data_IF_356928970514
#
_entry.id   IF_356928970514
#
_cell.length_a   1.000
_cell.length_b   1.000
_cell.length_c   1.000
_cell.angle_alpha   90.00
_cell.angle_beta   90.00
_cell.angle_gamma   90.00
#
_symmetry.space_group_name_H-M   'P 1'
#
loop_
_entity.id
_entity.type
_entity.pdbx_description
1 polymer ?
#
# COMPACT_ATOMS: atom_id res chain seq x y z
N UNK A 1 -2.34 25.75 -8.16
CA UNK A 1 -1.89 24.77 -7.01
C UNK A 1 -1.22 25.59 -6.23
N UNK A 2 0.11 26.29 -6.35
CA UNK A 2 0.64 26.72 -5.63
C UNK A 2 1.42 27.81 -6.31
N UNK A 3 0.60 29.16 -6.27
CA UNK A 3 1.28 30.65 -6.97
C UNK A 3 2.64 30.81 -6.17
N UNK A 4 2.69 30.74 -5.00
CA UNK A 4 3.95 30.89 -4.12
C UNK A 4 4.47 29.81 -3.66
N UNK A 5 5.95 29.88 -2.65
CA UNK A 5 5.98 29.12 -1.71
C UNK A 5 5.23 28.24 -0.82
N UNK A 6 4.90 27.36 -0.77
CA UNK A 6 3.86 26.89 0.41
C UNK A 6 4.55 26.72 1.87
N UNK A 7 4.05 27.67 3.20
CA UNK A 7 4.39 27.30 3.96
C UNK A 7 3.43 26.45 5.43
N UNK A 8 2.18 26.22 4.36
CA UNK A 8 1.43 25.27 5.27
C UNK A 8 1.42 23.75 4.37
N UNK A 9 1.65 22.70 5.85
CA UNK A 9 1.53 21.27 5.11
C UNK A 9 0.15 20.81 6.21
N UNK A 10 0.13 19.70 5.78
CA UNK A 10 -0.87 18.74 6.67
C UNK A 10 -0.11 17.62 6.87
N UNK A 11 0.01 16.96 8.00
CA UNK A 11 0.60 15.80 8.52
C UNK A 11 0.33 15.19 9.63
N UNK A 12 0.14 13.21 8.63
CA UNK A 12 -0.77 12.96 9.55
C UNK A 12 0.02 12.08 10.46
N UNK A 13 0.05 11.36 11.75
CA UNK A 13 1.17 11.52 12.42
C UNK A 13 0.76 9.56 12.61
N UNK A 14 1.75 9.10 13.17
CA UNK A 14 1.51 7.24 12.95
C UNK A 14 1.56 6.42 12.11
N UNK A 15 0.57 6.83 10.98
CA UNK A 15 0.55 6.09 9.88
C UNK A 15 1.42 6.59 8.92
N UNK A 16 2.25 7.39 8.85
CA UNK A 16 3.27 8.03 8.05
C UNK A 16 4.85 7.36 8.52
N UNK A 17 5.08 7.07 9.49
CA UNK A 17 6.35 6.82 9.93
C UNK A 17 6.87 5.57 9.67
N UNK A 18 6.56 4.37 8.88
CA UNK A 18 6.91 3.20 8.46
C UNK A 18 6.21 3.15 7.18
N UNK A 19 7.15 2.12 6.31
CA UNK A 19 6.95 1.78 5.04
C UNK A 19 7.28 2.84 4.20
N UNK A 20 6.02 3.23 3.03
CA UNK A 20 6.51 3.98 2.21
C UNK A 20 6.73 5.24 2.98
N UNK A 21 6.42 5.74 3.93
CA UNK A 21 6.91 7.23 4.62
C UNK A 21 8.11 6.84 5.25
N UNK A 22 8.34 6.01 5.52
CA UNK A 22 9.68 5.77 5.72
C UNK A 22 10.81 6.30 4.66
N UNK A 23 10.66 5.13 3.25
CA UNK A 23 11.57 4.96 2.24
C UNK A 23 11.20 6.79 1.14
N UNK A 24 10.04 7.65 2.20
CA UNK A 24 9.89 8.56 0.88
C UNK A 24 9.66 9.60 1.70
N UNK A 25 10.32 10.03 3.05
CA UNK A 25 10.77 11.38 4.05
C UNK A 25 9.63 12.53 3.37
N UNK A 26 8.68 12.77 3.83
CA UNK A 26 7.76 14.18 3.58
C UNK A 26 7.30 14.06 2.02
N UNK A 27 6.48 12.49 1.84
CA UNK A 27 5.60 11.98 0.77
C UNK A 27 4.37 12.33 1.18
N UNK A 28 4.06 11.75 2.22
CA UNK A 28 2.95 11.73 2.69
C UNK A 28 2.22 12.99 3.05
N UNK A 29 2.93 13.93 3.63
CA UNK A 29 3.05 15.47 3.85
C UNK A 29 2.58 16.16 2.44
N UNK A 30 3.32 16.06 1.68
CA UNK A 30 2.99 16.25 0.12
C UNK A 30 1.43 16.31 -0.53
N UNK A 31 1.55 14.76 -0.26
CA UNK A 31 -0.05 13.75 -0.39
C UNK A 31 -1.25 14.98 0.02
N UNK A 32 -0.71 14.73 1.52
CA UNK A 32 -2.10 15.27 2.82
C UNK A 32 -2.07 16.22 2.55
N UNK A 33 -1.50 17.77 2.03
CA UNK A 33 -1.27 18.85 1.66
C UNK A 33 -2.73 19.15 0.34
N UNK A 34 -1.65 18.60 -0.60
CA UNK A 34 -2.20 19.00 -1.72
C UNK A 34 -3.66 18.34 -1.83
N UNK A 35 -3.82 16.81 -1.43
CA UNK A 35 -5.47 16.36 -1.13
C UNK A 35 -6.28 17.18 -0.25
N UNK A 36 -5.90 17.58 0.53
CA UNK A 36 -6.51 18.78 1.64
C UNK A 36 -6.78 19.94 0.78
N UNK A 37 -6.22 20.95 0.21
CA UNK A 37 -6.39 21.98 -1.18
C UNK A 37 -7.50 21.41 -2.23
N UNK A 38 -7.15 20.14 -2.52
CA UNK A 38 -7.97 19.81 -3.60
C UNK A 38 -9.30 19.72 -3.00
N UNK A 39 -9.64 19.26 -1.75
CA UNK A 39 -11.12 18.76 -1.49
C UNK A 39 -11.64 20.40 -0.71
N UNK A 40 -10.55 21.05 -0.64
CA UNK A 40 -11.65 22.73 -0.09
C UNK A 40 -12.12 23.68 -1.21
N UNK A 41 -11.09 22.96 -2.67
CA UNK A 41 -11.97 23.37 -3.78
C UNK A 41 -12.90 22.74 -4.50
N UNK A 42 -13.08 21.28 -4.58
CA UNK A 42 -14.28 20.42 -4.88
C UNK A 42 -15.42 20.75 -4.16
N UNK A 43 -15.52 21.11 -2.93
CA UNK A 43 -16.33 20.99 -1.71
C UNK A 43 -16.60 19.35 -1.59
N UNK A 44 -17.92 19.88 -0.68
CA UNK A 44 -18.87 18.23 -0.44
C UNK A 44 -18.91 16.98 -1.83
N UNK A 45 -17.99 16.29 -2.15
CA UNK A 45 -17.76 14.97 -2.91
C UNK A 45 -17.73 13.65 -2.71
N UNK A 46 -17.48 13.07 -3.05
CA UNK A 46 -16.95 11.39 -3.27
C UNK A 46 -15.26 11.44 -3.98
N UNK A 47 -14.99 11.04 -2.94
CA UNK A 47 -13.03 10.69 -3.74
C UNK A 47 -12.74 9.25 -3.61
N UNK A 48 -12.31 9.20 -5.37
CA UNK A 48 -11.96 8.07 -4.93
C UNK A 48 -10.56 7.80 -5.11
N UNK A 49 -9.99 6.35 -4.51
CA UNK A 49 -8.73 6.46 -4.56
C UNK A 49 -8.27 4.68 -4.65
N UNK A 50 -7.20 4.30 -5.59
CA UNK A 50 -6.88 2.91 -5.41
C UNK A 50 -6.42 2.60 -4.44
N UNK A 51 -6.75 1.18 -4.16
CA UNK A 51 -6.10 0.24 -3.41
C UNK A 51 -5.30 -0.37 -3.27
N UNK A 52 -4.61 0.00 -4.18
CA UNK A 52 -3.22 -0.21 -4.61
C UNK A 52 -2.03 0.32 -3.79
N UNK A 53 -2.56 1.76 -3.65
CA UNK A 53 -1.29 2.86 -2.47
C UNK A 53 -2.30 2.70 -1.37
N UNK A 54 -1.95 1.62 -0.72
CA UNK A 54 -3.56 1.19 0.76
C UNK A 54 -3.21 2.07 1.19
N UNK A 55 -1.75 2.33 1.93
CA UNK A 55 -1.15 3.45 2.93
C UNK A 55 -1.38 4.86 3.02
N UNK A 56 -1.73 5.52 1.54
CA UNK A 56 -1.77 6.45 0.90
C UNK A 56 -3.37 6.68 1.14
N UNK A 57 -4.70 5.38 1.08
CA UNK A 57 -5.48 5.81 1.33
C UNK A 57 -6.00 5.50 2.46
N UNK A 58 -5.16 5.05 3.37
CA UNK A 58 -5.33 5.39 5.15
C UNK A 58 -5.06 6.38 5.52
N UNK A 59 -4.16 7.07 4.80
CA UNK A 59 -3.86 8.39 5.58
C UNK A 59 -4.79 9.61 4.81
N UNK A 60 -5.33 9.37 3.62
CA UNK A 60 -6.16 10.17 3.39
C UNK A 60 -7.52 10.10 3.98
N UNK A 61 -8.28 8.50 4.42
CA UNK A 61 -8.69 8.79 5.39
C UNK A 61 -9.11 9.23 6.44
N UNK A 62 -7.82 8.70 7.01
CA UNK A 62 -7.71 9.49 8.30
C UNK A 62 -7.53 10.88 8.38
N UNK A 63 -7.38 12.15 7.43
CA UNK A 63 -6.71 13.16 7.24
C UNK A 63 -7.87 13.70 7.05
N UNK A 64 -9.26 12.54 6.06
CA UNK A 64 -10.72 13.66 5.94
C UNK A 64 -11.42 13.34 7.48
N UNK A 65 -11.18 12.42 8.26
CA UNK A 65 -11.79 11.90 9.23
C UNK A 65 -11.45 13.15 10.10
N UNK A 66 -9.92 12.93 10.28
CA UNK A 66 -9.78 14.50 11.43
C UNK A 66 -9.89 15.66 11.29
N UNK A 67 -10.11 15.98 9.77
CA UNK A 67 -9.97 17.40 9.65
C UNK A 67 -12.16 17.69 9.34
N UNK A 68 -12.75 16.94 9.57
CA UNK A 68 -14.19 17.40 9.01
C UNK A 68 -14.35 17.41 7.76
N UNK A 69 -13.44 17.01 6.98
CA UNK A 69 -13.53 17.21 5.53
C UNK A 69 -15.11 16.45 5.22
N UNK A 70 -15.74 17.74 4.09
CA UNK A 70 -17.03 16.93 3.70
C UNK A 70 -17.05 16.29 2.48
N UNK A 71 -15.87 15.13 2.67
CA UNK A 71 -15.65 14.04 1.24
C UNK A 71 -16.04 12.55 2.02
N UNK A 72 -16.50 12.14 1.08
CA UNK A 72 -17.02 10.73 1.22
C UNK A 72 -15.20 9.52 0.68
N UNK A 73 -14.53 9.32 1.43
CA UNK A 73 -12.98 8.50 0.54
C UNK A 73 -13.50 7.29 -0.02
N UNK A 74 -13.86 7.06 -1.21
CA UNK A 74 -14.25 5.90 -1.94
C UNK A 74 -12.78 4.51 -1.98
N UNK A 75 -12.27 3.81 -1.05
CA UNK A 75 -11.13 2.77 -2.32
C UNK A 75 -12.17 1.87 -3.22
N UNK A 76 -10.59 2.42 -4.01
CA UNK A 76 -11.30 1.32 -5.66
C UNK A 76 -10.49 0.73 -5.59
N UNK A 77 -11.04 -1.41 -5.74
CA UNK A 77 -10.18 -2.54 -5.92
C UNK A 77 -9.30 -1.77 -6.80
N UNK A 78 -7.84 -3.13 -6.56
CA UNK A 78 -6.65 -3.01 -7.48
C UNK A 78 -6.76 -3.84 -8.80
N UNK A 79 -6.82 -2.95 -9.90
CA UNK A 79 -7.18 -3.07 -11.17
C UNK A 79 -5.56 -4.22 -11.73
N UNK A 80 -5.64 -5.50 -11.88
CA UNK A 80 -4.23 -6.03 -12.22
C UNK A 80 -4.86 -6.62 -13.92
N UNK A 81 -3.22 -6.55 -14.20
CA UNK A 81 -2.82 -7.55 -15.84
C UNK A 81 -4.03 -8.82 -15.58
N UNK A 82 -3.61 -9.55 -16.86
CA UNK A 82 -4.46 -10.64 -16.97
C UNK A 82 -3.23 -11.95 -16.04
N UNK A 83 -2.03 -11.41 -15.67
CA UNK A 83 -1.34 -12.40 -14.94
C UNK A 83 -1.00 -12.38 -13.73
N UNK A 84 -2.09 -11.06 -13.25
CA UNK A 84 -2.34 -10.51 -12.11
C UNK A 84 -1.48 -9.54 -11.26
N UNK A 85 -0.25 -8.92 -12.17
CA UNK A 85 0.29 -7.45 -12.33
C UNK A 85 -0.87 -6.73 -11.72
N UNK A 86 -0.26 -6.04 -10.83
CA UNK A 86 -1.09 -4.56 -10.10
C UNK A 86 -0.99 -3.33 -11.54
N UNK A 87 -1.85 -3.14 -12.03
CA UNK A 87 -1.44 -1.78 -13.15
C UNK A 87 -0.70 -1.01 -12.59
N UNK A 88 0.00 -0.42 -13.03
CA UNK A 88 1.25 0.66 -12.63
C UNK A 88 1.61 1.20 -14.09
N UNK A 89 1.25 2.60 -14.00
CA UNK A 89 2.19 3.69 -15.33
C UNK A 89 3.87 2.90 -15.20
N UNK A 90 4.24 2.80 -13.68
CA UNK A 90 5.86 2.44 -13.93
C UNK A 90 5.68 0.54 -14.49
N UNK A 91 4.84 0.42 -14.70
CA UNK A 91 5.03 -1.31 -15.37
C UNK A 91 5.53 -0.49 -16.94
N UNK A 92 5.60 0.14 -17.62
CA UNK A 92 6.24 0.95 -18.80
C UNK A 92 7.79 0.71 -18.80
N UNK A 93 8.21 1.07 -17.56
CA UNK A 93 9.76 0.62 -17.41
C UNK A 93 10.31 -0.53 -17.58
N UNK A 94 9.56 -1.53 -17.38
CA UNK A 94 9.92 -3.01 -17.75
C UNK A 94 10.35 -3.37 -19.11
N UNK A 95 11.24 -4.09 -18.98
CA UNK A 95 11.76 -5.05 -20.01
C UNK A 95 10.63 -5.92 -20.49
N UNK A 96 10.41 -6.85 -21.12
CA UNK A 96 9.74 -7.75 -20.86
C UNK A 96 10.20 -8.99 -20.05
N UNK A 97 11.42 -9.36 -19.90
CA UNK A 97 11.70 -10.25 -18.78
C UNK A 97 11.92 -9.77 -17.42
N UNK A 98 11.58 -8.68 -16.86
CA UNK A 98 11.54 -7.63 -15.88
C UNK A 98 9.84 -7.97 -15.52
N UNK A 99 9.40 -7.66 -16.92
CA UNK A 99 7.32 -7.82 -16.21
C UNK A 99 7.36 -9.20 -15.98
N UNK A 100 7.85 -9.72 -16.35
CA UNK A 100 7.28 -11.54 -16.19
C UNK A 100 7.87 -11.58 -14.85
N UNK A 101 8.86 -11.73 -14.35
CA UNK A 101 9.41 -11.19 -13.18
C UNK A 101 8.65 -10.73 -12.17
N UNK A 102 8.04 -9.70 -12.38
CA UNK A 102 7.28 -9.08 -11.94
C UNK A 102 6.47 -9.75 -11.02
N UNK A 103 5.54 -10.32 -11.74
CA UNK A 103 4.33 -10.97 -11.50
C UNK A 103 4.83 -11.86 -9.92
N UNK A 104 5.81 -12.01 -10.04
CA UNK A 104 6.19 -12.84 -8.56
C UNK A 104 5.34 -12.01 -6.93
N UNK A 105 5.89 -10.77 -6.89
CA UNK A 105 4.98 -9.93 -6.13
C UNK A 105 3.42 -10.68 -6.07
N UNK A 106 2.68 -10.35 -6.92
CA UNK A 106 1.52 -11.40 -6.66
C UNK A 106 1.21 -12.77 -5.95
N UNK A 107 2.45 -13.49 -6.97
CA UNK A 107 2.25 -14.71 -6.32
C UNK A 107 2.56 -14.82 -4.20
N UNK A 108 3.94 -14.25 -4.41
CA UNK A 108 4.08 -13.66 -2.97
C UNK A 108 3.23 -13.41 -1.74
N UNK A 109 2.34 -12.47 -2.13
CA UNK A 109 1.02 -11.86 -1.36
C UNK A 109 0.09 -12.93 -1.45
N UNK A 110 -0.26 -13.59 -2.64
CA UNK A 110 -1.32 -15.08 -2.42
C UNK A 110 -0.74 -15.90 -1.55
N UNK A 111 0.70 -16.13 -1.49
CA UNK A 111 1.30 -17.26 -0.67
C UNK A 111 1.24 -17.14 0.69
N UNK A 112 1.12 -15.36 0.97
CA UNK A 112 0.80 -15.16 2.18
C UNK A 112 -0.21 -15.27 2.64
N UNK A 113 -1.03 -14.97 2.18
CA UNK A 113 -2.79 -15.12 2.33
C UNK A 113 -3.13 -16.49 2.18
N UNK A 114 -2.85 -17.62 1.62
CA UNK A 114 -3.15 -19.00 1.82
C UNK A 114 -2.68 -19.82 3.37
N UNK A 115 -1.42 -19.32 3.96
CA UNK A 115 -1.03 -19.28 5.28
C UNK A 115 -1.61 -18.88 6.06
N UNK A 116 -2.58 -17.76 6.21
CA UNK A 116 -3.84 -17.06 7.30
C UNK A 116 -4.74 -18.03 6.91
N UNK A 117 -5.19 -18.08 5.94
CA UNK A 117 -5.98 -19.21 5.25
C UNK A 117 -6.07 -20.90 5.94
N UNK A 118 -4.84 -20.60 6.26
CA UNK A 118 -4.69 -22.03 6.52
C UNK A 118 -4.56 -22.44 8.03
N UNK A 119 -4.34 -21.17 8.92
CA UNK A 119 -4.72 -20.97 10.27
C UNK A 119 -3.36 -20.81 10.89
N UNK A 120 -2.29 -20.34 9.66
CA UNK A 120 -1.16 -19.40 10.63
C UNK A 120 -1.70 -17.97 11.07
N UNK A 121 -0.79 -17.84 11.96
CA UNK A 121 -1.15 -16.46 12.71
C UNK A 121 -0.12 -15.55 13.22
N UNK A 122 1.08 -16.05 13.27
CA UNK A 122 2.08 -15.29 13.42
C UNK A 122 2.61 -14.40 12.20
N UNK A 123 2.06 -12.94 12.39
CA UNK A 123 2.86 -12.73 11.05
C UNK A 123 4.25 -12.16 10.55
N UNK A 124 4.93 -12.63 11.21
CA UNK A 124 6.78 -12.54 11.07
C UNK A 124 6.85 -13.73 9.77
N UNK A 125 6.00 -14.90 10.70
CA UNK A 125 6.34 -16.24 10.00
C UNK A 125 5.77 -16.00 8.17
N UNK A 126 4.80 -14.84 8.20
CA UNK A 126 4.10 -14.92 6.90
C UNK A 126 4.93 -14.02 6.07
N UNK A 127 5.44 -13.02 6.84
CA UNK A 127 6.25 -11.78 6.50
C UNK A 127 7.85 -12.73 5.96
N UNK A 128 8.23 -13.64 6.67
CA UNK A 128 9.39 -14.23 5.84
C UNK A 128 8.77 -15.22 4.76
N UNK A 129 8.08 -16.07 4.99
CA UNK A 129 7.33 -16.75 4.07
C UNK A 129 7.05 -15.79 2.49
N UNK A 130 6.30 -14.73 2.52
CA UNK A 130 6.25 -13.72 1.36
C UNK A 130 7.85 -12.93 0.93
N UNK A 131 8.87 -13.38 2.18
CA UNK A 131 10.12 -12.29 1.11
C UNK A 131 11.52 -13.68 0.47
N UNK A 132 10.79 -14.64 1.32
CA UNK A 132 11.58 -15.41 0.54
C UNK A 132 11.38 -16.01 -1.16
N UNK A 133 9.56 -16.09 -1.18
CA UNK A 133 9.29 -15.86 -2.74
C UNK A 133 10.44 -14.65 -3.43
N UNK A 134 9.78 -13.23 -2.90
CA UNK A 134 10.48 -12.38 -3.35
C UNK A 134 11.84 -12.72 -4.02
N UNK A 135 12.82 -13.05 -2.75
CA UNK A 135 14.21 -13.19 -3.07
C UNK A 135 14.93 -14.37 -3.77
N UNK A 136 13.93 -15.34 -4.28
CA UNK A 136 14.10 -16.71 -4.77
C UNK A 136 14.41 -16.23 -6.37
N UNK A 137 13.93 -14.91 -6.98
CA UNK A 137 13.56 -14.24 -8.27
C UNK A 137 14.88 -13.46 -8.26
N UNK A 138 15.45 -13.77 -9.32
CA UNK A 138 16.94 -12.96 -9.90
C UNK A 138 16.76 -11.38 -9.93
N UNK A 139 15.86 -11.15 -10.34
CA UNK A 139 15.83 -10.00 -11.02
C UNK A 139 14.91 -9.06 -10.22
N UNK A 140 14.38 -9.41 -8.88
CA UNK A 140 13.91 -8.71 -8.19
C UNK A 140 13.78 -8.71 -6.54
N UNK A 141 14.58 -7.06 -6.08
CA UNK A 141 15.25 -7.33 -4.59
C UNK A 141 13.74 -6.57 -3.55
N UNK A 142 13.55 -7.48 -2.98
CA UNK A 142 12.65 -6.80 -1.77
C UNK A 142 12.99 -5.66 -1.29
N UNK A 143 12.35 -4.74 -0.98
CA UNK A 143 12.19 -3.58 -0.24
C UNK A 143 11.75 -4.15 1.28
N UNK A 144 10.19 -4.27 1.52
CA UNK A 144 9.67 -5.00 2.44
C UNK A 144 8.30 -5.70 2.24
N UNK A 145 8.28 -6.83 2.88
CA UNK A 145 6.71 -7.67 3.02
C UNK A 145 6.68 -7.57 4.25
N UNK A 146 5.50 -7.01 4.38
CA UNK A 146 4.59 -7.10 5.80
C UNK A 146 3.24 -7.37 6.27
N UNK A 147 2.92 -7.66 6.88
CA UNK A 147 1.41 -7.63 7.65
C UNK A 147 1.23 -7.29 8.29
N UNK A 148 -0.40 -6.31 8.40
CA UNK A 148 -0.34 -5.17 9.32
C UNK A 148 -1.93 -5.05 9.27
N UNK A 149 -2.71 -4.61 10.65
CA UNK A 149 -3.75 -4.09 10.34
C UNK A 149 -4.24 -2.63 9.74
N UNK A 150 -5.36 -2.77 9.15
CA UNK A 150 -5.63 -1.79 8.16
C UNK A 150 -5.85 -0.72 8.23
N UNK A 151 -6.12 -0.43 9.76
CA UNK A 151 -6.48 0.82 10.47
C UNK A 151 -5.05 1.29 10.86
N UNK A 152 -4.49 0.81 11.46
CA UNK A 152 -3.44 1.27 12.26
C UNK A 152 -1.91 1.02 11.69
N UNK A 153 -2.11 0.53 10.88
CA UNK A 153 -0.84 0.14 9.73
C UNK A 153 0.30 -0.37 10.73
N UNK A 154 0.12 -0.82 12.24
CA UNK A 154 1.16 -1.81 12.93
C UNK A 154 0.99 -2.97 12.43
N UNK A 155 1.73 -3.82 12.50
CA UNK A 155 1.97 -5.31 12.89
C UNK A 155 1.08 -5.59 14.20
N UNK A 156 0.38 -6.46 14.20
CA UNK A 156 0.08 -7.48 15.00
C UNK A 156 1.11 -8.15 15.56
N UNK A 157 0.37 -8.58 17.22
CA UNK A 157 1.44 -9.71 17.42
C UNK A 157 1.26 -11.01 17.21
N UNK A 158 -0.35 -11.08 16.90
CA UNK A 158 -0.85 -12.53 16.43
C UNK A 158 -2.24 -12.32 15.73
N UNK A 159 -2.16 -13.05 14.73
CA UNK A 159 -3.39 -12.63 13.83
C UNK A 159 -4.85 -12.94 14.90
N UNK A 160 -5.83 -12.41 14.86
CA UNK A 160 -7.30 -12.72 15.29
C UNK A 160 -8.21 -13.55 14.41
N UNK A 161 -8.46 -14.41 14.73
CA UNK A 161 -9.94 -15.02 14.16
C UNK A 161 -11.14 -14.17 14.19
N UNK A 162 -11.42 -13.49 12.66
CA UNK A 162 -12.58 -12.68 12.57
C UNK A 162 -12.05 -11.34 12.62
N UNK A 163 -11.14 -11.19 12.50
CA UNK A 163 -10.02 -10.00 12.00
C UNK A 163 -9.60 -9.97 10.01
N UNK A 164 -9.82 -8.53 9.70
CA UNK A 164 -9.08 -8.74 8.39
C UNK A 164 -7.58 -7.73 8.76
N UNK A 165 -6.88 -8.59 8.18
CA UNK A 165 -5.53 -7.71 7.89
C UNK A 165 -5.16 -7.66 6.42
N UNK A 166 -4.07 -6.56 6.13
CA UNK A 166 -3.55 -5.99 4.86
C UNK A 166 -2.46 -6.87 5.25
N UNK A 167 -1.61 -7.55 3.92
CA UNK A 167 -0.71 -7.96 3.02
C UNK A 167 -0.13 -6.54 2.59
N UNK A 168 1.39 -6.26 2.53
CA UNK A 168 1.68 -5.17 2.11
C UNK A 168 3.20 -5.42 1.07
N UNK A 169 3.26 -5.10 -0.01
CA UNK A 169 4.76 -5.51 -0.55
C UNK A 169 5.63 -4.40 -1.12
N UNK A 170 6.60 -4.06 -1.09
CA UNK A 170 7.05 -3.60 -2.34
C UNK A 170 8.38 -4.17 -2.51
N UNK A 171 8.48 -4.20 -3.81
CA UNK A 171 9.68 -4.77 -4.10
C UNK A 171 10.64 -3.99 -5.95
N UNK A 172 11.80 -3.79 -6.02
CA UNK A 172 12.57 -3.08 -7.23
C UNK A 172 12.38 -4.60 -7.80
N UNK A 173 12.19 -4.33 -9.22
CA UNK A 173 12.40 -5.30 -10.27
C UNK A 173 12.62 -4.22 -11.40
N UNK A 174 13.79 -4.65 -11.74
CA UNK A 174 14.72 -3.43 -12.83
C UNK A 174 14.46 -2.04 -12.02
N UNK A 175 14.45 -1.15 -12.85
CA UNK A 175 14.70 0.14 -12.17
C UNK A 175 13.38 0.84 -11.64
N UNK A 176 12.24 0.20 -11.67
CA UNK A 176 11.22 0.90 -11.22
C UNK A 176 10.64 0.42 -9.79
N UNK A 177 10.31 0.76 -8.34
CA UNK A 177 10.44 0.47 -7.16
C UNK A 177 8.28 0.28 -7.46
N UNK A 178 8.07 -1.47 -7.23
CA UNK A 178 6.76 -1.92 -7.35
C UNK A 178 6.11 -1.88 -6.09
N UNK A 179 4.71 -1.82 -6.13
CA UNK A 179 3.84 -1.75 -4.87
C UNK A 179 2.96 -2.66 -5.16
N UNK A 180 2.30 -3.39 -4.18
CA UNK A 180 1.35 -4.18 -4.14
C UNK A 180 0.40 -4.32 -2.93
N UNK A 181 -0.55 -4.93 -3.18
CA UNK A 181 -0.82 -5.62 -1.39
C UNK A 181 -2.66 -6.03 -1.38
N UNK A 182 -2.78 -7.50 -0.87
CA UNK A 182 -3.69 -7.96 -0.18
C UNK A 182 -4.63 -8.13 0.92
N UNK A 183 -6.31 -7.98 0.85
CA UNK A 183 -6.47 -8.21 2.36
C UNK A 183 -7.07 -9.45 2.11
N UNK A 184 -6.92 -9.66 3.66
CA UNK A 184 -7.22 -11.08 4.21
C UNK A 184 -7.92 -11.01 5.46
N UNK A 185 -9.12 -11.91 5.26
CA UNK A 185 -10.06 -11.96 6.53
C UNK A 185 -9.53 -13.33 7.66
N UNK A 186 -9.27 -13.43 8.53
CA UNK A 186 -8.47 -14.39 9.67
C UNK A 186 -9.33 -15.56 9.67
N UNK A 187 -9.52 -16.52 9.24
CA UNK A 187 -10.72 -17.82 9.59
C UNK A 187 -11.01 -17.99 11.28
#
# INVERSE_FOLDING_TARGET
MYPEPTLTNVHVDRLTSSMEGASRPTHFDGVSTVVTKLFNIAGPCRAYFGEKDFQQLAVVRRMAADLDQSVEIVGCPIVRETDGLAMSSRNVYLSSTEREAATVINRALRAGAAMIEAGESDPSVIEAHMASIINAEPLAALDYAVVVDPESLLTPDRLASGTTVRLLMVAQVGTPRLLDNLGVDVP
#
